data_IF_712076779164
#
_entry.id   IF_712076779164
#
_cell.length_a   1.000
_cell.length_b   1.000
_cell.length_c   1.000
_cell.angle_alpha   90.00
_cell.angle_beta   90.00
_cell.angle_gamma   90.00
#
_symmetry.space_group_name_H-M   'P 1'
#
loop_
_entity.id
_entity.type
_entity.pdbx_description
1 polymer ?
#
# COMPACT_ATOMS: atom_id res chain seq x y z
N UNK A 1 -11.70 49.74 -47.96
CA UNK A 1 -12.12 49.88 -49.12
C UNK A 1 -11.32 48.68 -49.79
N UNK A 2 -11.85 47.73 -51.08
CA UNK A 2 -11.67 46.62 -51.28
C UNK A 2 -11.15 45.42 -50.98
N UNK A 3 -11.96 44.13 -50.71
CA UNK A 3 -12.46 43.38 -51.28
C UNK A 3 -11.24 43.12 -52.57
N UNK A 4 -11.21 41.06 -52.17
CA UNK A 4 -11.84 40.15 -53.10
C UNK A 4 -11.51 39.08 -52.36
N UNK A 5 -12.33 38.19 -52.50
CA UNK A 5 -12.58 36.85 -52.18
C UNK A 5 -12.52 36.04 -53.68
N UNK A 6 -12.28 35.24 -53.57
CA UNK A 6 -12.47 34.22 -54.83
C UNK A 6 -12.87 32.41 -54.34
N UNK A 7 -13.80 31.86 -54.41
CA UNK A 7 -14.16 30.55 -53.86
C UNK A 7 -14.01 29.76 -55.19
N UNK A 8 -13.74 28.34 -54.53
CA UNK A 8 -14.33 26.77 -55.38
C UNK A 8 -14.07 26.35 -56.92
N UNK A 9 -14.09 25.45 -57.01
CA UNK A 9 -14.88 24.26 -57.08
C UNK A 9 -14.01 22.59 -57.38
N UNK A 10 -14.95 21.75 -57.37
CA UNK A 10 -14.90 20.55 -57.87
C UNK A 10 -14.33 19.76 -58.23
N UNK A 11 -14.67 17.98 -57.90
CA UNK A 11 -14.08 16.40 -58.15
C UNK A 11 -14.86 15.93 -59.11
N UNK A 12 -14.38 14.58 -59.52
CA UNK A 12 -13.32 13.84 -60.32
C UNK A 12 -14.12 13.29 -61.67
N UNK A 13 -13.42 11.84 -61.99
CA UNK A 13 -13.72 10.77 -61.73
C UNK A 13 -12.76 9.75 -62.49
N UNK A 14 -13.21 8.70 -61.69
CA UNK A 14 -13.16 7.21 -61.42
C UNK A 14 -12.03 6.22 -62.60
N UNK A 15 -11.10 5.16 -62.64
CA UNK A 15 -11.60 3.78 -62.99
C UNK A 15 -10.49 3.11 -64.04
N UNK A 16 -9.28 2.54 -63.83
CA UNK A 16 -9.40 1.13 -64.77
C UNK A 16 -8.61 0.22 -63.82
N UNK A 17 -9.11 -1.09 -63.66
CA UNK A 17 -8.38 -2.63 -63.16
C UNK A 17 -7.39 -3.07 -64.30
N UNK A 18 -6.60 -3.78 -63.59
CA UNK A 18 -6.01 -5.17 -63.86
C UNK A 18 -4.80 -5.86 -63.70
N UNK A 19 -4.33 -6.57 -62.97
CA UNK A 19 -3.17 -7.85 -62.53
C UNK A 19 -2.19 -7.87 -62.57
N UNK A 20 -1.52 -8.07 -62.17
CA UNK A 20 -0.60 -8.94 -62.10
C UNK A 20 0.63 -10.23 -60.98
N UNK A 21 0.34 -11.48 -60.92
CA UNK A 21 0.12 -12.54 -60.17
C UNK A 21 1.98 -12.80 -59.61
N UNK A 22 1.50 -12.88 -58.19
CA UNK A 22 2.70 -13.89 -57.56
C UNK A 22 4.42 -13.56 -57.53
N UNK A 23 4.88 -14.07 -56.50
CA UNK A 23 5.25 -15.03 -55.36
C UNK A 23 4.74 -14.43 -53.94
N UNK A 24 4.18 -15.80 -53.14
CA UNK A 24 4.05 -15.33 -51.87
C UNK A 24 5.60 -15.87 -51.07
N UNK A 25 6.14 -14.98 -50.11
CA UNK A 25 7.45 -15.54 -49.47
C UNK A 25 7.04 -15.26 -48.25
N UNK A 26 7.01 -16.23 -47.43
CA UNK A 26 6.43 -16.25 -45.98
C UNK A 26 7.52 -15.77 -45.17
N UNK A 27 7.11 -14.26 -44.26
CA UNK A 27 7.53 -14.05 -43.17
C UNK A 27 6.39 -13.95 -42.29
N UNK A 28 7.25 -14.68 -40.74
CA UNK A 28 6.77 -14.82 -39.99
C UNK A 28 5.82 -13.45 -39.27
N UNK A 29 4.72 -13.63 -38.35
CA UNK A 29 4.02 -13.02 -38.07
C UNK A 29 5.03 -13.27 -36.57
N UNK A 30 5.80 -12.48 -36.34
CA UNK A 30 6.24 -11.96 -35.47
C UNK A 30 5.05 -11.27 -34.63
N UNK A 31 4.40 -12.07 -33.34
CA UNK A 31 3.69 -11.77 -32.72
C UNK A 31 4.30 -10.62 -31.79
N UNK A 32 4.05 -9.40 -31.93
CA UNK A 32 4.30 -8.10 -31.00
C UNK A 32 2.97 -8.26 -29.96
N UNK A 33 3.61 -9.35 -29.23
CA UNK A 33 3.08 -8.95 -27.50
C UNK A 33 3.02 -7.55 -27.18
N UNK A 34 2.28 -6.25 -26.99
CA UNK A 34 2.26 -5.66 -26.76
C UNK A 34 2.45 -5.69 -25.14
N UNK A 35 3.93 -5.47 -24.64
CA UNK A 35 4.35 -5.07 -24.17
C UNK A 35 3.38 -3.67 -23.22
N UNK A 36 2.27 -4.24 -22.69
CA UNK A 36 2.02 -3.57 -21.61
C UNK A 36 2.76 -3.03 -20.99
N UNK A 37 3.29 -2.10 -20.79
CA UNK A 37 4.17 -1.14 -19.84
C UNK A 37 3.34 -1.52 -18.69
N UNK A 38 2.97 -1.98 -17.48
CA UNK A 38 2.69 -2.21 -16.64
C UNK A 38 3.47 -1.21 -15.54
N UNK A 39 3.29 0.32 -15.60
CA UNK A 39 3.36 1.06 -14.69
C UNK A 39 2.95 0.35 -13.38
N UNK A 40 3.88 -0.32 -12.61
CA UNK A 40 3.71 -0.56 -11.29
C UNK A 40 3.22 0.44 -10.97
N UNK A 41 2.26 1.02 -10.34
CA UNK A 41 1.90 2.71 -9.81
C UNK A 41 2.46 2.68 -8.52
N UNK A 42 3.10 3.83 -8.67
CA UNK A 42 3.96 4.33 -7.71
C UNK A 42 3.49 3.90 -6.62
N UNK A 43 3.97 2.70 -5.19
CA UNK A 43 3.70 2.65 -3.88
C UNK A 43 2.65 3.80 -3.54
N UNK A 44 1.31 3.23 -3.46
CA UNK A 44 0.77 4.03 -2.83
C UNK A 44 0.63 4.14 -1.40
N UNK A 45 1.82 5.14 -1.30
CA UNK A 45 1.91 6.03 -0.02
C UNK A 45 0.33 6.34 -0.04
N UNK A 46 -0.12 6.08 1.21
CA UNK A 46 -0.81 6.84 1.84
C UNK A 46 -1.65 7.92 1.10
N UNK A 47 -2.82 7.97 1.07
CA UNK A 47 -3.19 8.72 0.40
C UNK A 47 -3.80 9.98 1.72
N UNK A 48 -2.98 10.29 1.80
CA UNK A 48 -2.86 11.24 3.33
C UNK A 48 -1.87 12.50 2.73
N UNK A 49 -2.34 14.18 2.70
CA UNK A 49 -1.86 15.08 2.58
C UNK A 49 -0.45 15.03 3.32
N UNK A 50 0.68 15.35 2.99
CA UNK A 50 2.28 15.56 3.80
C UNK A 50 2.04 16.72 4.49
N UNK A 51 0.82 17.56 4.31
CA UNK A 51 1.38 19.21 5.30
C UNK A 51 -0.43 19.53 4.67
N UNK A 52 -0.90 20.36 5.88
CA UNK A 52 -2.39 20.11 6.05
C UNK A 52 -2.35 21.54 6.64
N UNK A 53 -2.97 22.82 5.86
CA UNK A 53 -2.94 23.99 6.45
C UNK A 53 -4.49 24.39 5.85
N UNK A 54 -4.82 25.43 6.82
CA UNK A 54 -6.35 25.95 6.94
C UNK A 54 -7.17 24.94 5.94
N UNK A 55 -7.42 23.45 6.30
CA UNK A 55 -7.99 22.76 5.55
C UNK A 55 -7.84 22.06 4.46
N UNK A 56 -6.77 22.60 3.91
CA UNK A 56 -6.39 21.84 2.94
C UNK A 56 -5.14 20.96 2.62
N UNK A 57 -5.49 20.33 2.14
CA UNK A 57 -4.06 19.25 1.93
C UNK A 57 -3.63 19.39 0.99
N UNK A 58 -1.94 19.43 1.23
CA UNK A 58 -0.43 19.26 0.03
C UNK A 58 -0.22 18.73 -0.18
N UNK A 59 0.67 17.86 -1.21
CA UNK A 59 1.80 17.06 -1.15
C UNK A 59 2.68 17.87 -1.45
N UNK A 60 4.05 17.65 -1.03
CA UNK A 60 5.37 18.65 -1.33
C UNK A 60 5.97 17.46 -2.55
N UNK A 61 6.49 17.94 -3.75
CA UNK A 61 7.00 17.54 -4.84
C UNK A 61 8.13 17.93 -4.87
N UNK A 62 9.10 18.98 -4.01
CA UNK A 62 9.90 19.43 -4.50
C UNK A 62 10.78 20.36 -3.26
N UNK A 63 11.65 20.03 -2.49
CA UNK A 63 12.37 20.88 -1.47
C UNK A 63 13.83 21.20 -1.67
N UNK A 64 14.00 22.47 -1.57
CA UNK A 64 15.40 23.28 -1.51
C UNK A 64 15.58 24.49 -0.90
N UNK A 65 16.35 24.46 -0.62
CA UNK A 65 17.02 25.68 0.49
C UNK A 65 16.15 26.36 1.12
N UNK A 66 15.60 24.97 2.42
CA UNK A 66 14.55 25.62 3.19
C UNK A 66 12.92 25.67 2.71
N UNK A 67 12.99 25.81 1.54
CA UNK A 67 11.56 25.57 0.98
C UNK A 67 11.05 24.27 0.37
N UNK A 68 9.87 24.39 0.45
CA UNK A 68 9.02 23.26 0.41
C UNK A 68 8.10 23.61 -1.10
N UNK A 69 7.82 22.98 -1.96
CA UNK A 69 7.41 23.25 -2.95
C UNK A 69 6.20 22.10 -3.04
N UNK A 70 5.17 22.73 -2.92
CA UNK A 70 3.50 22.25 -2.82
C UNK A 70 2.88 22.18 -3.87
N UNK A 71 2.14 21.31 -3.80
CA UNK A 71 0.76 20.99 -4.33
C UNK A 71 -0.94 20.58 -3.64
N UNK A 72 -2.00 21.07 -4.23
CA UNK A 72 -3.09 20.32 -3.88
C UNK A 72 -3.10 19.28 -3.63
N UNK A 73 -3.84 18.40 -2.72
CA UNK A 73 -3.98 17.22 -2.33
C UNK A 73 -4.48 15.95 -3.76
N UNK A 74 -5.58 16.95 -3.71
CA UNK A 74 -7.04 16.64 -4.42
C UNK A 74 -6.58 16.83 -5.83
N UNK A 75 -5.56 17.01 -6.53
CA UNK A 75 -5.43 17.80 -8.03
C UNK A 75 -6.05 16.46 -8.70
N UNK A 76 -5.64 15.09 -8.32
CA UNK A 76 -5.95 13.86 -8.79
C UNK A 76 -7.27 13.78 -8.96
N UNK A 77 -7.91 14.01 -7.76
CA UNK A 77 -9.28 13.53 -7.19
C UNK A 77 -10.43 14.67 -7.90
N UNK A 78 -10.12 15.90 -7.20
CA UNK A 78 -11.24 17.10 -8.14
C UNK A 78 -10.58 17.73 -9.24
N UNK A 79 -9.36 17.75 -9.60
CA UNK A 79 -8.48 18.41 -10.36
C UNK A 79 -7.91 19.80 -9.90
N UNK A 80 -7.95 19.95 -8.82
CA UNK A 80 -7.44 21.24 -8.46
C UNK A 80 -6.15 21.23 -8.41
N UNK A 81 -5.78 22.68 -9.45
CA UNK A 81 -4.55 22.91 -9.63
C UNK A 81 -3.65 23.83 -8.58
N UNK A 82 -3.91 24.13 -7.45
CA UNK A 82 -3.80 24.92 -6.66
C UNK A 82 -1.95 24.31 -6.19
N UNK A 83 -1.33 25.15 -6.26
CA UNK A 83 0.24 25.23 -5.69
C UNK A 83 0.54 26.39 -5.25
N UNK A 84 2.06 26.20 -4.42
CA UNK A 84 2.17 27.18 -3.87
C UNK A 84 3.99 26.63 -2.75
N UNK A 85 4.71 27.47 -2.37
CA UNK A 85 5.78 26.93 -1.54
C UNK A 85 5.23 27.42 -0.06
N UNK A 86 5.85 26.59 0.80
CA UNK A 86 6.15 26.75 2.52
C UNK A 86 8.10 27.40 2.79
N UNK A 87 7.91 28.51 3.15
CA UNK A 87 8.97 29.14 3.49
C UNK A 87 9.23 29.46 5.16
N UNK A 88 9.84 28.53 6.14
CA UNK A 88 9.57 29.06 7.47
C UNK A 88 8.47 28.89 7.71
N UNK A 89 7.47 27.75 7.88
CA UNK A 89 6.32 27.45 8.03
C UNK A 89 5.18 27.96 7.40
N UNK A 90 5.27 28.89 6.79
CA UNK A 90 4.24 30.08 6.43
C UNK A 90 4.24 29.63 4.84
N UNK A 91 2.79 29.61 4.34
CA UNK A 91 2.40 29.35 2.89
C UNK A 91 2.10 30.15 2.25
N UNK A 92 2.58 30.11 0.97
CA UNK A 92 2.63 31.33 -0.35
C UNK A 92 2.11 30.91 -1.27
N UNK A 93 0.70 30.55 -1.76
CA UNK A 93 -0.02 30.10 -3.17
C UNK A 93 0.20 30.93 -4.43
N UNK A 94 1.29 30.50 -5.56
CA UNK A 94 1.00 30.66 -6.57
C UNK A 94 -0.67 30.87 -7.25
N UNK A 95 -1.52 29.54 -6.88
CA UNK A 95 -2.36 29.77 -7.51
C UNK A 95 -3.80 28.88 -6.37
N UNK A 96 -4.95 30.03 -6.17
CA UNK A 96 -5.53 29.47 -5.42
C UNK A 96 -6.26 27.96 -5.93
N UNK A 97 -7.14 27.88 -4.90
CA UNK A 97 -8.23 26.21 -4.87
C UNK A 97 -9.36 26.95 -5.03
N UNK A 98 -9.90 26.11 -6.13
CA UNK A 98 -11.27 26.16 -6.69
C UNK A 98 -12.27 24.85 -6.45
N UNK A 99 -11.49 24.00 -5.22
CA UNK A 99 -13.06 23.50 -4.13
C UNK A 99 -12.94 23.96 -2.80
N UNK A 100 -13.92 23.76 -2.06
CA UNK A 100 -13.67 24.23 -0.83
C UNK A 100 -12.50 23.30 0.32
N UNK A 101 -12.29 24.03 1.46
CA UNK A 101 -11.65 23.69 2.76
C UNK A 101 -12.41 22.43 2.87
N UNK A 102 -11.96 21.34 4.00
CA UNK A 102 -12.18 20.50 4.70
C UNK A 102 -11.46 20.90 6.39
N UNK A 103 -12.12 21.51 7.25
CA UNK A 103 -11.87 21.35 8.55
C UNK A 103 -11.78 20.32 9.55
N UNK A 104 -12.06 19.08 8.63
CA UNK A 104 -12.11 17.82 9.96
C UNK A 104 -10.71 17.13 9.03
N UNK A 105 -10.10 17.24 8.12
CA UNK A 105 -8.74 17.26 7.44
C UNK A 105 -7.79 16.76 8.12
N UNK A 106 -7.49 17.47 9.05
CA UNK A 106 -6.37 17.10 10.16
C UNK A 106 -6.80 15.91 11.28
N UNK A 107 -8.33 16.05 11.20
CA UNK A 107 -8.42 15.09 12.51
C UNK A 107 -8.25 13.40 11.92
N UNK A 108 -9.00 14.07 10.44
CA UNK A 108 -8.66 12.02 9.70
C UNK A 108 -7.49 11.88 9.34
N UNK A 109 -6.82 13.06 9.13
CA UNK A 109 -5.03 12.54 8.81
C UNK A 109 -4.47 11.83 9.81
N UNK A 110 -5.02 12.04 11.22
CA UNK A 110 -4.35 12.01 12.41
C UNK A 110 -5.04 10.52 12.52
N UNK A 111 -5.94 10.46 12.60
CA UNK A 111 -6.87 8.96 12.90
C UNK A 111 -5.88 8.03 11.55
N UNK A 112 -6.00 8.12 10.32
CA UNK A 112 -5.18 7.45 9.74
C UNK A 112 -3.84 7.11 9.88
N UNK A 113 -2.91 8.12 10.30
CA UNK A 113 -1.80 7.87 10.42
C UNK A 113 -1.58 7.04 12.14
N UNK A 114 -2.34 7.15 12.77
CA UNK A 114 -1.97 6.50 14.13
C UNK A 114 -2.71 4.93 13.99
N UNK A 115 -3.69 4.80 13.07
CA UNK A 115 -4.09 3.08 12.34
C UNK A 115 -2.67 2.70 11.71
N UNK A 116 -2.19 3.79 10.88
CA UNK A 116 -1.11 3.03 9.76
C UNK A 116 0.41 2.54 10.79
N UNK A 117 0.70 3.57 11.74
CA UNK A 117 1.79 3.18 12.41
C UNK A 117 0.90 1.95 13.45
N UNK A 118 0.12 2.07 14.17
CA UNK A 118 -0.44 0.38 14.80
C UNK A 118 -0.71 -0.64 14.22
N UNK A 119 -0.93 -0.05 12.64
CA UNK A 119 -0.86 -1.66 11.94
C UNK A 119 0.65 -1.93 11.40
N UNK A 120 1.25 -1.21 11.29
CA UNK A 120 2.95 -1.55 11.08
C UNK A 120 3.83 -2.17 12.85
N UNK A 121 3.42 -1.25 13.44
CA UNK A 121 3.86 -2.17 14.96
C UNK A 121 3.74 -3.05 15.36
N UNK A 122 2.26 -3.66 15.14
CA UNK A 122 1.25 -4.71 15.07
C UNK A 122 1.53 -5.26 16.78
N UNK A 123 1.10 -4.16 17.17
CA UNK A 123 1.01 -4.56 18.69
C UNK A 123 -0.67 -5.59 19.17
N UNK A 124 -1.91 -5.80 17.89
CA UNK A 124 -2.61 -6.80 17.99
C UNK A 124 -2.03 -7.38 16.24
N UNK A 125 -2.93 -9.00 16.28
CA UNK A 125 -2.93 -9.41 15.15
C UNK A 125 -4.05 -9.22 14.34
N UNK A 126 -5.05 -8.93 14.96
CA UNK A 126 -5.99 -8.75 13.72
C UNK A 126 -6.37 -6.53 13.78
N UNK A 127 -5.96 -6.25 12.41
CA UNK A 127 -6.18 -4.88 12.34
C UNK A 127 -7.34 -4.62 12.35
N UNK A 128 -8.25 -5.46 12.51
CA UNK A 128 -9.62 -4.47 13.41
C UNK A 128 -9.94 -4.60 15.15
N UNK A 129 -8.58 -4.99 15.54
CA UNK A 129 -8.62 -4.56 17.00
C UNK A 129 -8.01 -3.70 17.16
N UNK A 130 -6.96 -2.98 16.12
CA UNK A 130 -6.56 -1.62 15.90
C UNK A 130 -7.43 -0.80 15.48
N UNK A 131 -8.68 -1.32 14.81
CA UNK A 131 -9.42 0.30 14.28
C UNK A 131 -10.21 0.30 15.40
N UNK A 132 -11.03 -1.00 16.15
CA UNK A 132 -11.88 -0.85 17.30
C UNK A 132 -11.15 -0.14 18.09
N UNK A 133 -9.55 -0.38 18.81
CA UNK A 133 -9.37 0.38 19.67
C UNK A 133 -9.22 2.11 19.58
N UNK A 134 -8.92 2.42 18.30
CA UNK A 134 -8.66 3.96 17.93
C UNK A 134 -9.78 4.55 17.37
N UNK A 135 -10.65 3.99 17.62
CA UNK A 135 -12.05 4.54 16.71
C UNK A 135 -12.87 5.02 17.95
N UNK A 136 -12.60 4.80 19.40
CA UNK A 136 -13.31 5.69 20.39
C UNK A 136 -13.00 6.92 20.91
N UNK A 137 -11.68 7.20 20.39
CA UNK A 137 -10.57 8.25 20.53
C UNK A 137 -10.53 9.28 19.42
N UNK A 138 -10.97 8.77 18.03
CA UNK A 138 -11.45 9.77 16.71
C UNK A 138 -13.07 9.15 16.64
N UNK A 139 -13.66 9.86 17.40
CA UNK A 139 -15.12 9.12 16.78
C UNK A 139 -15.52 9.73 15.71
N UNK A 140 -15.15 11.20 15.49
CA UNK A 140 -15.68 12.05 14.26
C UNK A 140 -15.15 10.97 13.34
N UNK A 141 -13.77 10.76 13.05
CA UNK A 141 -13.17 10.56 11.70
C UNK A 141 -13.74 9.09 11.59
N UNK A 142 -14.01 8.32 12.86
CA UNK A 142 -14.26 6.81 12.53
C UNK A 142 -15.61 6.44 11.96
N UNK A 143 -16.31 7.82 11.95
CA UNK A 143 -17.91 7.53 11.38
C UNK A 143 -17.89 7.83 10.27
N UNK A 144 -16.71 8.75 9.46
CA UNK A 144 -16.36 8.81 7.86
C UNK A 144 -15.50 7.70 7.03
N UNK A 145 -14.91 7.48 7.65
CA UNK A 145 -13.80 6.36 7.71
C UNK A 145 -14.10 4.84 8.61
N UNK A 146 -15.07 4.26 8.23
CA UNK A 146 -15.58 3.07 8.66
C UNK A 146 -14.76 2.32 8.27
N UNK A 147 -14.60 0.79 9.08
CA UNK A 147 -14.13 0.11 9.22
C UNK A 147 -14.15 -0.86 7.67
N UNK A 148 -15.22 -0.86 6.95
CA UNK A 148 -15.71 -1.26 5.95
C UNK A 148 -14.68 -0.95 4.70
N UNK A 149 -14.12 0.66 4.88
CA UNK A 149 -13.43 1.76 4.40
C UNK A 149 -12.07 1.40 4.55
N UNK A 150 -11.48 1.18 5.81
CA UNK A 150 -10.18 0.82 6.43
C UNK A 150 -9.67 0.10 6.08
N UNK A 151 -10.58 -1.34 6.87
CA UNK A 151 -9.70 -2.93 6.46
C UNK A 151 -8.82 -2.71 4.97
N UNK A 152 -9.44 -2.38 4.04
CA UNK A 152 -8.68 -3.06 2.65
C UNK A 152 -7.29 -2.10 2.54
N UNK A 153 -7.47 -1.03 3.57
CA UNK A 153 -6.06 0.15 3.13
C UNK A 153 -5.36 -0.23 4.07
N UNK A 154 -5.47 -0.77 5.61
CA UNK A 154 -4.71 -1.76 6.96
C UNK A 154 -4.09 -2.40 5.83
N UNK A 155 -4.96 -4.02 5.74
CA UNK A 155 -4.15 -5.20 4.84
C UNK A 155 -3.32 -4.65 3.90
N UNK A 156 -3.21 -3.36 3.06
CA UNK A 156 -2.15 -2.97 2.10
C UNK A 156 -1.14 -2.92 3.30
N UNK A 157 -1.47 -1.47 4.07
CA UNK A 157 -0.33 -1.60 4.83
C UNK A 157 0.59 -2.62 5.80
N UNK A 158 -0.21 -3.77 6.25
CA UNK A 158 0.16 -4.68 6.96
C UNK A 158 1.10 -5.41 5.71
N UNK A 159 0.69 -5.30 4.56
CA UNK A 159 1.62 -6.13 3.26
C UNK A 159 2.47 -5.46 2.77
N UNK A 160 2.78 -4.25 2.63
CA UNK A 160 3.77 -3.60 2.14
C UNK A 160 4.71 -3.63 3.07
N UNK A 161 4.85 -3.76 4.14
CA UNK A 161 6.01 -3.61 5.14
C UNK A 161 6.40 -5.20 5.67
N UNK A 162 6.78 -5.95 4.38
CA UNK A 162 6.95 -7.25 4.57
C UNK A 162 8.70 -7.03 4.34
N UNK A 163 8.77 -6.31 5.08
CA UNK A 163 10.73 -6.18 5.31
C UNK A 163 11.61 -7.26 5.76
N UNK A 164 10.75 -7.88 7.00
CA UNK A 164 10.75 -9.55 6.98
C UNK A 164 9.49 -10.26 8.33
N UNK A 165 8.75 -10.19 8.00
CA UNK A 165 7.19 -10.55 9.26
C UNK A 165 8.06 -11.74 10.05
N UNK A 166 9.08 -12.58 9.51
CA UNK A 166 9.50 -13.34 10.36
C UNK A 166 10.84 -13.37 10.46
N UNK A 167 11.42 -13.87 11.74
CA UNK A 167 12.83 -13.54 11.60
C UNK A 167 13.04 -15.08 11.45
N UNK A 168 14.56 -15.01 10.78
CA UNK A 168 15.35 -15.89 9.88
C UNK A 168 15.47 -16.94 10.80
N UNK A 169 15.80 -17.91 10.14
CA UNK A 169 15.58 -19.89 10.89
C UNK A 169 16.80 -19.47 12.32
N UNK A 170 16.08 -19.88 13.22
CA UNK A 170 17.41 -19.62 14.47
C UNK A 170 17.87 -20.85 14.21
N UNK A 171 19.60 -20.68 14.49
CA UNK A 171 20.76 -21.93 14.28
C UNK A 171 20.30 -22.98 15.30
N UNK A 172 19.86 -22.52 16.63
CA UNK A 172 19.70 -23.29 17.83
C UNK A 172 18.87 -22.21 19.12
N UNK A 173 18.26 -22.96 20.08
CA UNK A 173 17.66 -22.14 21.02
C UNK A 173 17.89 -20.50 21.52
N UNK A 174 19.39 -20.36 21.89
CA UNK A 174 19.62 -19.50 22.10
C UNK A 174 19.39 -17.93 21.07
N UNK A 175 19.90 -18.38 20.31
CA UNK A 175 19.72 -17.48 18.45
C UNK A 175 18.07 -17.36 18.61
N UNK A 176 17.57 -18.11 18.78
CA UNK A 176 16.11 -18.31 18.97
C UNK A 176 15.46 -16.53 20.11
N UNK A 177 15.64 -17.34 21.32
CA UNK A 177 15.59 -16.23 22.28
C UNK A 177 16.40 -14.78 21.87
N UNK A 178 17.47 -14.88 21.21
CA UNK A 178 18.23 -13.32 20.75
C UNK A 178 17.24 -12.56 19.38
N UNK A 179 16.99 -13.64 18.59
CA UNK A 179 15.94 -12.74 17.44
C UNK A 179 14.36 -12.29 18.27
N UNK A 180 14.33 -12.98 19.13
CA UNK A 180 12.47 -12.38 19.67
C UNK A 180 12.94 -11.72 20.50
N UNK A 181 14.05 -10.98 20.79
CA UNK A 181 14.37 -9.31 21.51
C UNK A 181 14.86 -8.85 20.57
N UNK A 182 14.80 -8.02 19.68
CA UNK A 182 14.94 -7.74 18.72
C UNK A 182 13.73 -6.91 18.01
N UNK A 183 13.70 -5.59 18.05
CA UNK A 183 12.82 -4.76 17.84
C UNK A 183 11.97 -5.11 17.30
N UNK A 184 12.73 -5.62 15.91
CA UNK A 184 11.55 -5.83 14.43
C UNK A 184 10.51 -7.38 14.57
N UNK A 185 10.53 -7.68 15.97
CA UNK A 185 10.23 -8.81 16.15
C UNK A 185 9.69 -9.21 17.30
N UNK A 186 9.58 -7.95 17.96
CA UNK A 186 8.90 -7.47 19.56
C UNK A 186 7.68 -8.11 19.17
N UNK A 187 6.67 -7.73 18.21
CA UNK A 187 5.53 -8.31 17.87
C UNK A 187 5.01 -9.99 17.56
N UNK A 188 6.01 -10.41 17.87
CA UNK A 188 5.99 -12.14 18.22
C UNK A 188 6.16 -12.71 19.79
N UNK A 189 6.52 -11.45 20.06
CA UNK A 189 6.59 -11.71 21.72
C UNK A 189 5.16 -11.22 22.63
N UNK A 190 4.87 -10.63 22.13
CA UNK A 190 3.69 -9.97 22.25
C UNK A 190 2.17 -10.80 22.21
N UNK A 191 1.88 -11.28 22.87
CA UNK A 191 0.25 -12.25 22.69
C UNK A 191 -0.35 -11.86 22.55
N UNK A 192 -0.93 -11.98 21.07
CA UNK A 192 -1.72 -10.81 20.23
C UNK A 192 -3.35 -10.94 20.17
N UNK A 193 -3.32 -11.65 21.51
CA UNK A 193 -5.15 -12.13 21.69
C UNK A 193 -5.39 -13.10 21.11
N UNK A 194 -4.97 -13.89 21.22
CA UNK A 194 -5.79 -15.56 19.92
C UNK A 194 -6.55 -16.22 21.08
N UNK A 195 -7.11 -17.54 20.43
CA UNK A 195 -7.93 -18.30 21.40
C UNK A 195 -6.39 -19.21 21.72
N UNK A 196 -6.38 -19.39 23.27
CA UNK A 196 -5.33 -19.89 23.91
C UNK A 196 -6.09 -21.84 23.86
N UNK A 197 -5.19 -22.34 23.61
CA UNK A 197 -5.76 -23.84 23.34
C UNK A 197 -4.90 -24.09 24.57
N UNK A 198 -5.18 -25.21 25.84
CA UNK A 198 -3.83 -26.29 26.41
C UNK A 198 -4.00 -27.20 26.08
N UNK A 199 -3.35 -28.15 26.86
CA UNK A 199 -2.92 -29.44 26.30
C UNK A 199 -2.53 -29.67 27.86
N UNK A 200 -2.29 -31.12 28.23
CA UNK A 200 -2.26 -31.49 29.56
C UNK A 200 -1.41 -32.21 29.18
N UNK A 201 -0.33 -32.91 29.34
CA UNK A 201 0.83 -34.11 29.37
C UNK A 201 0.96 -34.88 30.43
N UNK A 202 0.98 -36.07 30.75
CA UNK A 202 1.07 -36.60 31.59
C UNK A 202 2.72 -36.94 32.05
N UNK A 203 3.59 -36.94 32.93
CA UNK A 203 4.99 -37.13 32.59
C UNK A 203 5.56 -38.20 33.58
N UNK A 204 6.21 -39.05 32.99
CA UNK A 204 6.85 -40.49 33.58
C UNK A 204 6.63 -40.38 34.97
N UNK A 205 6.34 -39.27 35.59
CA UNK A 205 6.86 -39.28 37.29
C UNK A 205 5.49 -39.00 37.95
N UNK A 206 4.34 -39.37 37.35
CA UNK A 206 2.79 -39.25 37.29
C UNK A 206 2.67 -37.56 37.51
N UNK A 207 3.39 -37.24 37.11
CA UNK A 207 2.83 -34.73 37.42
C UNK A 207 2.38 -34.87 36.25
N UNK A 208 1.88 -33.47 35.89
CA UNK A 208 0.86 -33.27 34.79
C UNK A 208 1.88 -32.00 34.83
N UNK A 209 1.92 -31.60 33.33
CA UNK A 209 2.15 -30.66 32.54
C UNK A 209 1.52 -29.76 31.45
N UNK A 210 0.59 -28.53 32.11
CA UNK A 210 -0.38 -27.94 31.39
C UNK A 210 0.68 -26.69 30.50
N UNK A 211 0.66 -27.18 29.13
CA UNK A 211 0.62 -26.00 28.21
C UNK A 211 -0.44 -25.68 27.43
N UNK A 212 -0.14 -24.03 27.86
CA UNK A 212 -0.74 -23.35 27.19
C UNK A 212 -0.10 -22.59 25.73
N UNK A 213 -0.96 -22.95 25.13
CA UNK A 213 -0.43 -21.91 23.74
C UNK A 213 -1.50 -21.67 22.65
N UNK A 214 -1.31 -20.55 21.89
CA UNK A 214 -1.93 -20.56 20.72
C UNK A 214 -1.78 -21.57 19.48
N UNK A 215 -3.10 -21.93 19.04
CA UNK A 215 -2.59 -23.42 17.92
C UNK A 215 -2.51 -22.79 16.32
N UNK A 216 -2.65 -21.22 16.48
CA UNK A 216 -2.20 -20.93 14.98
C UNK A 216 -0.71 -20.15 15.38
N UNK A 217 -0.14 -19.80 16.25
CA UNK A 217 1.56 -19.59 16.64
C UNK A 217 1.95 -20.90 16.27
N UNK A 218 1.67 -21.73 17.17
CA UNK A 218 1.74 -22.77 16.80
C UNK A 218 2.25 -23.75 15.25
N UNK A 219 0.79 -23.42 14.74
CA UNK A 219 0.97 -23.98 13.35
C UNK A 219 1.64 -23.04 12.46
N UNK A 220 1.75 -21.73 12.84
CA UNK A 220 3.04 -20.92 11.87
C UNK A 220 4.39 -21.50 12.01
N UNK A 221 4.88 -21.61 13.01
CA UNK A 221 5.87 -22.64 13.54
C UNK A 221 5.81 -23.65 13.11
N UNK A 222 4.98 -24.99 12.68
CA UNK A 222 5.20 -25.98 11.99
C UNK A 222 4.69 -25.83 10.57
N UNK A 223 4.28 -24.41 9.72
CA UNK A 223 3.80 -24.34 8.54
C UNK A 223 5.51 -23.99 8.02
N UNK A 224 6.09 -23.45 8.78
CA UNK A 224 7.44 -23.10 8.50
C UNK A 224 8.65 -24.26 8.19
N UNK A 225 8.29 -25.21 8.85
CA UNK A 225 9.07 -26.51 8.88
C UNK A 225 8.83 -27.56 7.71
N UNK A 226 7.35 -27.05 7.30
CA UNK A 226 7.02 -28.19 5.63
C UNK A 226 7.51 -27.61 4.81
N UNK A 227 7.47 -25.69 4.49
CA UNK A 227 7.44 -25.32 3.50
C UNK A 227 8.93 -25.56 3.16
N UNK A 228 9.78 -25.98 4.10
CA UNK A 228 11.34 -25.69 3.92
C UNK A 228 12.01 -27.25 3.78
N UNK A 229 11.40 -28.23 3.92
CA UNK A 229 11.57 -29.66 3.80
C UNK A 229 10.93 -29.86 2.23
N UNK A 230 10.19 -29.01 1.71
CA UNK A 230 9.72 -29.35 0.11
C UNK A 230 11.15 -28.60 -0.36
N UNK A 231 12.06 -27.95 -0.16
CA UNK A 231 12.90 -27.11 -0.74
C UNK A 231 14.42 -27.56 -0.39
N UNK A 232 14.75 -29.41 0.28
CA UNK A 232 15.49 -29.75 0.28
C UNK A 232 15.87 -30.62 -1.36
N UNK A 233 16.58 -30.31 -2.00
CA UNK A 233 16.66 -31.14 -3.32
C UNK A 233 17.37 -32.71 -3.19
N UNK A 234 17.46 -32.81 -1.60
CA UNK A 234 18.32 -33.99 -1.26
C UNK A 234 17.48 -35.28 -0.75
N UNK A 235 16.01 -35.01 -0.46
CA UNK A 235 15.08 -36.00 -0.28
C UNK A 235 14.26 -36.24 -1.63
N UNK A 236 14.17 -35.37 -2.42
CA UNK A 236 13.51 -35.69 -3.91
C UNK A 236 14.52 -36.89 -4.71
N UNK A 237 15.84 -37.05 -4.54
CA UNK A 237 16.63 -38.23 -5.17
C UNK A 237 16.45 -39.79 -4.54
#
# INVERSE_FOLDING_TARGET
MCNREYQASTSPPLHSSSTHFKPKLMLNASVMMDKKVFYRSNKQRLKIPEKIIDGFGYNCYRTCENVSYVRCYERSSKGCYACGKIKNGQLTLSVNHDHDNDPKLELYAVFQEELYNATISRPYRSPRLIYDHYSPSHYEASRIYTWAKMQPLMDIWKRRDRSHPYPPIPRDLQHYVTLLGLPQYNHLTVYPQGQLSFSTLEVPDNSFLTIFYDLNFVRALYLYKLLHLSRDPILNA
#
